data_IF_829427567399
#
_entry.id   IF_829427567399
#
_cell.length_a   1.000
_cell.length_b   1.000
_cell.length_c   1.000
_cell.angle_alpha   90.00
_cell.angle_beta   90.00
_cell.angle_gamma   90.00
#
_symmetry.space_group_name_H-M   'P 1'
#
loop_
_entity.id
_entity.type
_entity.pdbx_description
1 polymer ?
#
# COMPACT_ATOMS: atom_id res chain seq x y z
N UNK A 1 8.82 -17.34 -0.04
CA UNK A 1 10.10 -16.80 0.59
C UNK A 1 11.16 -16.55 -0.44
N UNK A 2 11.17 -16.56 -1.72
CA UNK A 2 12.14 -16.27 -2.73
C UNK A 2 13.21 -15.03 -2.18
N UNK A 3 12.89 -13.94 -1.50
CA UNK A 3 13.64 -13.15 -1.43
C UNK A 3 14.49 -13.12 -0.09
N UNK A 4 14.27 -13.91 0.37
CA UNK A 4 15.00 -14.37 1.84
C UNK A 4 16.19 -14.31 1.98
N UNK A 5 16.67 -14.96 1.37
CA UNK A 5 18.64 -15.33 1.35
C UNK A 5 19.15 -14.58 0.82
N UNK A 6 18.30 -13.09 0.03
CA UNK A 6 19.26 -11.98 -0.12
C UNK A 6 19.07 -10.56 0.96
N UNK A 7 18.03 -10.86 1.44
CA UNK A 7 17.72 -9.94 2.69
C UNK A 7 18.27 -10.31 3.79
N UNK A 8 18.36 -11.81 4.19
CA UNK A 8 18.60 -12.12 5.30
C UNK A 8 18.30 -11.70 6.81
N UNK A 9 18.99 -10.90 7.64
CA UNK A 9 18.49 -10.77 9.19
C UNK A 9 18.28 -9.24 8.86
N UNK A 10 17.74 -8.27 7.73
CA UNK A 10 17.49 -7.10 7.82
C UNK A 10 16.35 -6.47 7.20
N UNK A 11 16.14 -5.29 7.84
CA UNK A 11 14.69 -4.81 7.33
C UNK A 11 14.58 -4.23 5.61
N UNK A 12 13.72 -4.64 5.35
CA UNK A 12 13.75 -4.72 3.60
C UNK A 12 12.15 -3.50 3.51
N UNK A 13 12.20 -3.38 2.12
CA UNK A 13 11.42 -2.40 1.93
C UNK A 13 10.30 -3.64 0.79
N UNK A 14 9.26 -3.47 0.54
CA UNK A 14 8.22 -4.58 -0.25
C UNK A 14 7.37 -3.16 -1.40
N UNK A 15 7.56 -3.17 -2.61
CA UNK A 15 7.12 -2.05 -3.76
C UNK A 15 6.10 -2.87 -4.41
N UNK A 16 4.67 -3.18 -4.93
CA UNK A 16 4.79 -3.57 -5.55
C UNK A 16 4.81 -2.93 -6.89
N UNK A 17 4.65 -3.61 -7.46
CA UNK A 17 5.05 -2.67 -9.07
C UNK A 17 3.65 -1.94 -9.66
N UNK A 18 2.66 -2.82 -9.57
CA UNK A 18 1.39 -2.41 -10.06
C UNK A 18 0.70 -1.13 -9.32
N UNK A 19 1.81 -0.80 -8.49
CA UNK A 19 1.48 0.34 -7.42
C UNK A 19 1.84 1.90 -8.15
N UNK A 20 1.53 2.93 -8.57
CA UNK A 20 2.39 4.20 -8.82
C UNK A 20 2.11 5.33 -8.01
N UNK A 21 2.92 5.98 -7.13
CA UNK A 21 2.41 6.84 -6.45
C UNK A 21 3.35 7.68 -7.22
N UNK A 22 2.83 9.10 -7.13
CA UNK A 22 3.17 10.32 -7.54
C UNK A 22 3.06 11.39 -6.02
N UNK A 23 4.18 11.64 -5.64
CA UNK A 23 4.58 12.76 -4.21
C UNK A 23 5.44 13.55 -4.32
N UNK A 24 5.65 14.56 -3.62
CA UNK A 24 6.74 15.35 -3.31
C UNK A 24 8.19 14.50 -2.92
N UNK A 25 7.26 13.97 -1.68
CA UNK A 25 8.18 12.85 -0.99
C UNK A 25 7.94 11.62 -1.30
N UNK A 26 9.01 10.87 -1.63
CA UNK A 26 8.48 9.43 -2.35
C UNK A 26 7.80 8.39 -0.82
N UNK A 27 6.52 7.75 -1.33
CA UNK A 27 5.83 7.35 -0.42
C UNK A 27 6.76 5.99 0.59
N UNK A 28 7.68 5.30 0.02
CA UNK A 28 8.54 5.11 0.78
C UNK A 28 9.77 5.58 1.70
N UNK A 29 9.78 6.64 1.27
CA UNK A 29 10.61 7.83 2.63
C UNK A 29 10.04 7.84 3.21
N UNK A 30 8.68 7.80 3.48
CA UNK A 30 7.22 8.66 4.41
C UNK A 30 7.57 7.47 5.26
N UNK A 31 7.43 6.07 4.80
CA UNK A 31 7.52 4.93 5.24
C UNK A 31 8.71 4.79 6.68
N UNK A 32 9.68 4.89 5.52
CA UNK A 32 11.56 4.98 6.03
C UNK A 32 11.43 5.86 7.46
N UNK A 33 11.07 6.49 7.13
CA UNK A 33 11.27 7.81 8.55
C UNK A 33 10.22 7.74 9.76
N UNK A 34 8.84 7.21 9.66
CA UNK A 34 8.11 6.55 10.51
C UNK A 34 9.13 5.32 11.10
N UNK A 35 9.44 3.71 10.36
CA UNK A 35 10.77 2.96 10.39
C UNK A 35 11.62 3.35 11.06
N UNK A 36 12.13 4.78 11.34
CA UNK A 36 13.63 4.78 11.91
C UNK A 36 13.17 5.74 13.19
N UNK A 37 12.16 5.86 13.12
CA UNK A 37 11.67 6.58 14.72
C UNK A 37 11.18 4.99 15.52
N UNK A 38 10.46 4.09 15.25
CA UNK A 38 9.93 3.74 15.65
C UNK A 38 10.32 2.04 16.09
N UNK A 39 11.23 1.69 14.84
CA UNK A 39 11.51 0.27 14.67
C UNK A 39 11.06 -0.59 14.51
N UNK A 40 9.98 -0.62 14.13
CA UNK A 40 9.01 -1.78 13.43
C UNK A 40 8.64 -1.57 12.10
N UNK A 41 7.82 -3.14 11.61
CA UNK A 41 7.13 -2.85 10.48
C UNK A 41 6.30 -1.58 10.09
N UNK A 42 6.09 -0.95 9.34
CA UNK A 42 5.63 -0.04 8.78
C UNK A 42 4.80 0.03 7.17
N UNK A 43 3.62 -0.10 7.29
CA UNK A 43 2.66 -0.31 6.21
C UNK A 43 2.54 1.43 5.49
N UNK A 44 2.04 1.58 4.13
CA UNK A 44 1.29 2.35 3.65
C UNK A 44 -0.26 2.39 3.41
N UNK A 45 -1.01 3.45 3.95
CA UNK A 45 -2.50 3.27 3.59
C UNK A 45 -2.80 4.79 3.25
N UNK A 46 -3.82 4.68 2.41
CA UNK A 46 -4.97 5.73 2.24
C UNK A 46 -6.06 5.36 2.75
N UNK A 47 -6.87 6.24 2.45
CA UNK A 47 -8.34 6.65 2.16
C UNK A 47 -9.33 5.59 1.41
N UNK A 48 -9.67 4.76 0.71
CA UNK A 48 -10.65 4.26 -0.19
C UNK A 48 -11.79 4.38 -0.15
N UNK A 49 -13.07 4.56 -1.10
CA UNK A 49 -14.24 4.88 -0.98
C UNK A 49 -14.91 2.94 -0.47
N UNK A 50 -15.77 2.90 0.74
CA UNK A 50 -16.33 1.65 0.76
C UNK A 50 -16.91 0.60 -0.30
N UNK A 51 -17.03 1.28 -1.23
CA UNK A 51 -17.19 0.29 -2.42
C UNK A 51 -15.92 -0.77 -2.60
N UNK A 52 -15.01 -0.07 -2.59
CA UNK A 52 -13.55 -0.66 -3.18
C UNK A 52 -12.92 -1.04 -2.06
N UNK A 53 -13.43 -1.04 -0.67
CA UNK A 53 -12.62 -1.60 0.26
C UNK A 53 -12.25 -2.87 0.18
N UNK A 54 -12.98 -3.85 -0.22
CA UNK A 54 -13.18 -5.36 -0.82
C UNK A 54 -11.55 -5.64 -1.89
N UNK A 55 -10.90 -4.86 -2.37
CA UNK A 55 -9.70 -5.04 -3.05
C UNK A 55 -9.20 -5.02 -2.31
N UNK A 56 -8.66 -4.38 -1.11
CA UNK A 56 -7.06 -3.72 -0.49
C UNK A 56 -7.32 -4.56 1.25
N UNK A 57 -5.94 -4.88 1.16
CA UNK A 57 -6.13 -5.28 3.64
C UNK A 57 -6.63 -4.38 3.84
N UNK A 58 -7.87 -4.16 4.54
CA UNK A 58 -8.37 -3.27 6.19
C UNK A 58 -7.31 -3.32 6.93
N UNK A 59 -7.52 -2.06 7.39
CA UNK A 59 -6.25 -2.04 9.04
C UNK A 59 -7.88 -1.41 9.54
N UNK A 60 -7.55 -2.02 10.82
CA UNK A 60 -8.00 -1.74 12.32
C UNK A 60 -7.68 -0.87 12.89
N UNK A 61 -7.67 0.14 13.80
CA UNK A 61 -6.86 1.11 14.67
C UNK A 61 -8.42 2.24 15.27
N UNK A 62 -7.80 2.72 16.23
CA UNK A 62 -8.40 3.29 17.62
C UNK A 62 -7.91 4.47 16.99
N UNK A 63 -7.08 4.87 16.14
CA UNK A 63 -7.28 6.39 15.97
C UNK A 63 -7.06 6.53 14.19
N UNK A 64 -8.32 6.52 13.18
CA UNK A 64 -8.05 6.43 11.65
C UNK A 64 -7.83 7.52 11.28
N UNK A 65 -8.05 8.50 11.81
CA UNK A 65 -7.87 10.54 11.38
C UNK A 65 -6.41 10.63 12.09
N UNK A 66 -5.59 9.86 12.52
CA UNK A 66 -3.72 10.09 12.74
C UNK A 66 -3.36 10.03 11.01
N UNK A 67 -1.91 10.19 10.87
CA UNK A 67 -1.48 10.34 9.55
C UNK A 67 -0.19 9.14 9.91
N UNK A 68 -0.92 8.07 11.47
CA UNK A 68 0.13 7.69 11.86
C UNK A 68 -0.30 7.13 12.73
N UNK A 69 -0.87 5.76 12.84
CA UNK A 69 -2.04 4.26 13.21
C UNK A 69 -1.16 3.32 14.07
N UNK A 70 -1.27 2.98 14.91
CA UNK A 70 -1.09 1.46 15.54
C UNK A 70 -1.57 0.58 14.70
N UNK A 71 -1.69 -0.29 13.77
CA UNK A 71 -2.79 -1.75 13.46
C UNK A 71 -2.95 -2.33 14.52
N UNK A 72 -4.83 -2.49 15.15
CA UNK A 72 -5.05 -3.39 15.97
C UNK A 72 -5.13 -5.10 15.07
N UNK A 73 -5.56 -4.70 13.64
CA UNK A 73 -5.70 -5.68 12.94
C UNK A 73 -5.40 -5.61 11.47
N UNK A 74 -5.48 -6.86 10.95
CA UNK A 74 -5.12 -6.66 9.32
C UNK A 74 -6.20 -7.33 8.76
N UNK A 75 -6.93 -7.45 7.91
CA UNK A 75 -8.28 -8.30 6.78
C UNK A 75 -7.71 -8.35 5.54
N UNK A 76 -7.56 -9.13 5.01
CA UNK A 76 -7.19 -9.35 3.64
C UNK A 76 -8.67 -9.21 2.98
N UNK A 77 -8.74 -7.72 1.73
CA UNK A 77 -9.93 -8.05 1.27
C UNK A 77 -11.39 -7.98 1.40
N UNK A 78 -11.73 -7.69 2.70
CA UNK A 78 -12.41 -7.87 3.82
C UNK A 78 -14.05 -7.69 2.41
N UNK A 79 -14.94 -8.21 3.22
CA UNK A 79 -16.57 -8.11 2.77
C UNK A 79 -16.61 -6.23 3.00
N UNK A 80 -17.62 -6.09 2.61
CA UNK A 80 -18.30 -4.44 3.15
C UNK A 80 -18.44 -4.43 4.30
N UNK A 81 -18.93 -5.44 4.70
CA UNK A 81 -19.60 -5.95 6.30
C UNK A 81 -18.54 -5.88 7.33
N UNK A 82 -17.28 -6.80 6.90
CA UNK A 82 -16.65 -7.05 8.08
C UNK A 82 -15.35 -6.01 7.67
N UNK A 83 -15.46 -4.93 6.76
CA UNK A 83 -14.50 -3.80 6.91
C UNK A 83 -14.72 -2.83 7.91
N UNK A 84 -13.88 -2.89 9.12
CA UNK A 84 -13.87 -2.10 10.12
C UNK A 84 -13.62 -0.38 10.01
N UNK A 85 -12.78 -0.18 8.97
CA UNK A 85 -12.54 1.01 8.37
C UNK A 85 -12.47 1.41 7.05
N UNK A 86 -12.33 2.44 6.80
CA UNK A 86 -11.96 2.88 4.94
C UNK A 86 -10.46 3.20 4.49
N UNK A 87 -9.55 2.97 5.96
CA UNK A 87 -8.18 2.30 4.98
C UNK A 87 -7.79 1.14 4.45
N UNK A 88 -7.47 1.24 3.33
CA UNK A 88 -6.38 0.27 2.70
C UNK A 88 -4.82 0.43 2.70
N UNK A 89 -4.56 -1.11 3.11
CA UNK A 89 -3.32 -1.16 2.51
C UNK A 89 -2.93 -0.91 0.82
N UNK A 90 -1.89 0.02 0.50
CA UNK A 90 -1.64 0.68 -0.32
C UNK A 90 0.18 -0.04 -1.15
N UNK A 91 0.37 -1.23 -1.22
CA UNK A 91 1.72 -1.68 -1.83
C UNK A 91 2.61 -1.20 -1.99
N UNK A 92 2.97 -0.21 -0.40
CA UNK A 92 4.35 0.02 0.35
C UNK A 92 4.47 -0.40 1.75
N UNK A 93 5.62 -0.99 2.00
CA UNK A 93 5.46 -1.56 2.98
C UNK A 93 7.27 -1.63 3.40
N UNK A 94 7.81 -0.62 4.78
CA UNK A 94 8.89 -1.44 5.44
C UNK A 94 8.94 -2.54 6.55
N UNK A 95 9.48 -3.50 6.35
CA UNK A 95 9.52 -4.90 7.20
C UNK A 95 10.42 -5.37 7.98
N UNK A 96 10.18 -5.47 8.83
CA UNK A 96 10.86 -6.30 9.92
C UNK A 96 11.30 -7.36 9.29
N UNK A 97 12.26 -8.20 9.38
CA UNK A 97 12.83 -9.62 9.00
C UNK A 97 12.35 -10.84 10.07
N UNK A 98 11.69 -10.31 11.13
CA UNK A 98 10.57 -10.91 12.35
C UNK A 98 9.36 -11.58 11.16
N UNK A 99 9.45 -11.16 10.20
CA UNK A 99 8.02 -11.49 8.97
C UNK A 99 8.33 -13.22 8.57
N UNK A 100 9.56 -13.61 7.73
CA UNK A 100 9.82 -14.37 7.40
C UNK A 100 9.54 -15.97 7.87
N UNK A 101 10.35 -16.24 9.32
CA UNK A 101 9.47 -17.50 10.05
C UNK A 101 8.02 -17.20 10.23
N UNK A 102 6.93 -16.18 10.03
CA UNK A 102 5.80 -16.18 10.33
C UNK A 102 5.04 -17.01 9.26
N UNK A 103 5.55 -15.90 7.54
CA UNK A 103 5.27 -16.61 6.03
C UNK A 103 5.61 -17.73 5.73
N UNK A 104 6.63 -18.70 6.99
CA UNK A 104 7.10 -19.81 6.65
C UNK A 104 5.91 -20.81 7.08
N UNK A 105 5.25 -20.42 8.31
CA UNK A 105 4.08 -21.26 8.63
C UNK A 105 2.90 -20.63 8.49
N UNK A 106 2.29 -19.41 7.33
CA UNK A 106 0.99 -18.84 6.79
C UNK A 106 0.79 -20.24 6.15
N UNK A 107 -0.38 -20.77 6.71
CA UNK A 107 -1.24 -21.34 5.61
C UNK A 107 -2.04 -20.64 4.27
N UNK A 108 -2.13 -21.18 3.36
CA UNK A 108 -2.95 -20.30 1.99
C UNK A 108 -4.10 -20.02 2.66
N UNK A 109 -4.48 -18.35 2.52
CA UNK A 109 -5.64 -17.85 2.58
C UNK A 109 -6.64 -17.47 1.75
N UNK A 110 -6.79 -16.50 1.63
CA UNK A 110 -7.83 -15.89 0.44
C UNK A 110 -7.50 -16.21 -0.95
N UNK A 111 -8.24 -16.50 -1.49
CA UNK A 111 -7.81 -17.43 -3.28
C UNK A 111 -6.36 -18.66 -3.34
N UNK A 112 -6.45 -19.47 -1.82
CA UNK A 112 -5.83 -20.33 -1.75
C UNK A 112 -4.20 -19.99 -2.23
N UNK A 113 -3.65 -18.65 -1.80
CA UNK A 113 -2.20 -17.62 -1.78
C UNK A 113 -1.51 -17.49 0.00
N UNK A 114 -0.43 -18.03 0.04
CA UNK A 114 -0.16 -17.84 0.86
C UNK A 114 -0.02 -15.51 0.92
N UNK A 115 -0.84 -15.56 1.95
CA UNK A 115 -1.24 -13.59 2.24
C UNK A 115 0.19 -12.85 2.78
N UNK A 116 0.49 -11.89 2.21
CA UNK A 116 1.13 -11.03 2.91
C UNK A 116 0.65 -10.28 4.17
N UNK A 117 -0.43 -9.79 3.74
CA UNK A 117 -1.85 -9.65 4.91
C UNK A 117 -1.96 -10.35 5.99
N UNK A 118 -1.82 -11.77 6.14
CA UNK A 118 -2.03 -12.83 7.12
C UNK A 118 -0.92 -12.82 8.03
N UNK A 119 0.07 -12.61 7.29
CA UNK A 119 1.66 -12.82 7.73
C UNK A 119 1.79 -11.54 8.54
N UNK A 120 1.43 -10.40 8.07
CA UNK A 120 1.31 -8.88 9.11
C UNK A 120 0.69 -8.81 10.45
N UNK A 121 -0.89 -9.46 9.91
CA UNK A 121 -1.90 -9.32 11.00
C UNK A 121 -1.18 -10.36 12.34
N UNK A 122 -0.69 -11.77 12.01
CA UNK A 122 0.11 -12.39 12.99
C UNK A 122 1.54 -11.67 13.29
N UNK A 123 1.90 -10.53 12.75
CA UNK A 123 3.38 -10.05 13.19
C UNK A 123 2.41 -9.02 14.35
N UNK A 124 1.50 -8.40 13.90
CA UNK A 124 0.80 -7.40 14.71
C UNK A 124 0.85 -7.88 16.13
N UNK A 125 0.20 -8.98 16.22
CA UNK A 125 0.10 -9.76 17.74
C UNK A 125 1.33 -9.82 18.45
N UNK A 126 2.63 -9.99 17.60
CA UNK A 126 3.67 -9.59 18.48
C UNK A 126 4.53 -8.77 18.65
N UNK A 127 4.82 -7.81 18.09
CA UNK A 127 5.45 -6.48 18.25
C UNK A 127 4.36 -5.44 17.18
N UNK A 128 4.32 -4.42 17.76
CA UNK A 128 3.64 -3.50 17.21
C UNK A 128 3.90 -2.99 15.57
N UNK A 129 3.07 -3.05 15.05
CA UNK A 129 2.80 -2.97 13.34
C UNK A 129 2.29 -1.43 12.76
N UNK A 130 2.51 -0.40 12.63
CA UNK A 130 2.19 0.82 12.20
C UNK A 130 1.85 1.23 11.04
N UNK A 131 0.78 1.96 10.69
CA UNK A 131 0.26 2.21 9.13
C UNK A 131 0.29 3.91 9.30
N UNK A 132 0.65 4.13 7.99
CA UNK A 132 1.28 5.57 7.62
C UNK A 132 0.32 5.93 6.57
N UNK A 133 -0.72 7.07 6.54
CA UNK A 133 -1.50 7.53 5.31
C UNK A 133 -0.74 9.16 5.13
N UNK A 134 -0.39 8.00 3.85
CA UNK A 134 0.64 8.51 3.55
C UNK A 134 0.66 9.93 2.06
N UNK A 135 1.09 10.59 2.04
CA UNK A 135 0.76 11.88 1.48
C UNK A 135 0.97 11.56 0.09
N UNK A 136 -0.33 11.71 -0.94
CA UNK A 136 0.44 11.60 -2.44
C UNK A 136 -0.82 10.88 -3.44
N UNK A 137 -0.66 10.68 -4.76
CA UNK A 137 -1.47 10.30 -5.70
C UNK A 137 -1.35 8.95 -5.93
N UNK A 138 -1.68 7.57 -5.32
CA UNK A 138 -1.76 6.60 -5.95
C UNK A 138 -2.66 6.02 -7.42
N UNK A 139 -2.00 5.61 -8.03
CA UNK A 139 -2.36 4.94 -9.39
C UNK A 139 -2.70 3.51 -9.38
N UNK A 140 -3.16 2.53 -9.52
CA UNK A 140 -3.51 1.29 -9.47
C UNK A 140 -3.04 0.79 -11.16
N UNK A 141 -2.26 0.35 -11.86
CA UNK A 141 -1.97 0.44 -13.34
C UNK A 141 -2.41 -0.96 -13.12
N UNK A 142 -2.55 -1.99 -12.55
CA UNK A 142 -3.46 -3.20 -12.47
C UNK A 142 -4.84 -3.50 -13.16
N UNK A 143 -5.31 -1.86 -12.85
CA UNK A 143 -6.52 -1.66 -13.38
C UNK A 143 -6.50 -1.18 -14.79
N UNK A 144 -7.16 -1.31 -16.01
CA UNK A 144 -7.01 -0.89 -17.22
C UNK A 144 -7.18 0.60 -17.20
N UNK A 145 -7.96 1.23 -16.44
CA UNK A 145 -8.46 2.46 -16.33
C UNK A 145 -7.47 2.93 -15.65
N UNK A 146 -7.07 2.56 -14.33
CA UNK A 146 -6.00 3.03 -13.52
C UNK A 146 -4.61 3.48 -14.11
N UNK A 147 -4.17 2.60 -15.11
CA UNK A 147 -3.48 2.69 -15.92
C UNK A 147 -3.24 3.50 -17.17
N UNK A 148 -4.81 4.16 -17.74
CA UNK A 148 -4.51 5.37 -18.16
C UNK A 148 -4.63 6.58 -17.89
N UNK A 149 -5.11 6.96 -16.27
CA UNK A 149 -4.86 7.88 -15.79
C UNK A 149 -3.87 8.31 -15.62
N UNK A 150 -2.71 7.26 -14.92
CA UNK A 150 -1.89 7.10 -14.52
C UNK A 150 -0.54 7.95 -15.65
N UNK A 151 -0.96 7.19 -16.77
CA UNK A 151 -0.39 7.49 -18.21
C UNK A 151 -0.45 9.06 -18.75
N UNK A 152 -2.20 9.38 -18.95
CA UNK A 152 -2.49 10.59 -19.11
C UNK A 152 -1.53 11.51 -17.99
N UNK A 153 -1.82 11.54 -16.87
CA UNK A 153 -1.35 12.35 -16.32
C UNK A 153 0.14 13.00 -15.69
N UNK A 154 0.93 11.64 -15.83
CA UNK A 154 2.02 11.53 -15.77
C UNK A 154 2.71 12.30 -17.36
N UNK A 155 1.91 12.27 -18.51
CA UNK A 155 1.74 13.12 -19.55
C UNK A 155 1.68 14.46 -19.33
N UNK A 156 0.93 15.04 -18.67
CA UNK A 156 0.29 16.02 -18.36
C UNK A 156 1.31 16.80 -17.32
N UNK A 157 2.21 16.23 -16.73
CA UNK A 157 3.15 16.93 -15.71
C UNK A 157 4.44 17.13 -16.58
N UNK A 158 4.94 16.15 -17.53
CA UNK A 158 5.87 16.60 -18.46
C UNK A 158 5.63 17.87 -19.37
N UNK A 159 7.03 18.99 -19.33
CA UNK A 159 6.77 20.10 -19.92
C UNK A 159 6.54 19.68 -21.70
N UNK A 160 7.26 19.26 -22.21
CA UNK A 160 7.64 18.71 -23.80
C UNK A 160 6.02 17.84 -24.42
N UNK A 161 5.26 17.18 -23.49
CA UNK A 161 4.20 16.71 -23.69
C UNK A 161 3.12 17.27 -23.69
N UNK A 162 2.59 17.76 -22.53
CA UNK A 162 2.01 18.88 -21.51
C UNK A 162 0.56 19.34 -22.88
N UNK A 163 1.62 20.48 -23.34
CA UNK A 163 0.88 21.23 -24.32
C UNK A 163 -0.11 20.86 -25.61
N UNK A 164 0.66 20.03 -26.03
CA UNK A 164 0.00 19.19 -27.14
C UNK A 164 -0.91 18.42 -26.63
N UNK A 165 -0.62 17.54 -25.82
CA UNK A 165 -2.00 16.57 -25.01
C UNK A 165 -2.83 17.49 -24.42
N UNK A 166 -2.76 18.17 -24.10
CA UNK A 166 -4.23 19.19 -23.43
C UNK A 166 -4.69 19.82 -24.67
N UNK A 167 -4.10 20.10 -25.83
CA UNK A 167 -4.73 20.81 -27.23
C UNK A 167 -5.42 19.32 -27.74
N UNK A 168 -5.18 18.23 -27.93
CA UNK A 168 -6.05 17.08 -27.92
C UNK A 168 -7.08 16.62 -27.10
N UNK A 169 -6.37 16.46 -25.65
CA UNK A 169 -7.68 16.27 -25.07
C UNK A 169 -9.45 17.34 -25.24
N UNK A 170 -8.50 18.79 -24.81
CA UNK A 170 -9.57 19.32 -25.46
C UNK A 170 -10.78 19.43 -26.98
N UNK A 171 -10.59 19.01 -27.70
CA UNK A 171 -11.11 18.22 -28.60
C UNK A 171 -12.02 17.15 -28.86
N UNK A 172 -11.72 16.36 -27.50
CA UNK A 172 -12.54 15.15 -27.32
C UNK A 172 -13.59 15.64 -26.91
N UNK A 173 -13.93 16.70 -25.83
CA UNK A 173 -15.14 17.14 -25.84
C UNK A 173 -16.66 17.61 -26.03
N UNK A 174 -16.00 17.62 -27.43
CA UNK A 174 -16.69 18.26 -28.61
C UNK A 174 -17.61 16.44 -29.14
#
# INVERSE_FOLDING_TARGET
LCARSFIGSEPFAVLLGDDIVHASVPCIKQLIDVYNEKGQTVLGTQRVGWENIHKYGNVDTDDPDSSVVRVRQLTEKPSRSEAVSDLAVLGRYVIDPAIFPILEQTAPGRGGEIQLTDGLNTLAERQPVWAVNFTGRRYDVGDRLGFLEATIEYALRRADLAPALKNFLSKLQE
#
